data_IF_102074070656
#
_entry.id   IF_102074070656
#
_cell.length_a   1.000
_cell.length_b   1.000
_cell.length_c   1.000
_cell.angle_alpha   90.00
_cell.angle_beta   90.00
_cell.angle_gamma   90.00
#
_symmetry.space_group_name_H-M   'P 1'
#
loop_
_entity.id
_entity.type
_entity.pdbx_description
1 polymer ?
#
# COMPACT_ATOMS: atom_id res chain seq x y z
N UNK A 1 9.75 -32.40 -2.02
CA UNK A 1 10.90 -31.28 -1.22
C UNK A 1 11.24 -30.17 -2.51
N UNK A 2 11.67 -30.84 -3.73
CA UNK A 2 12.91 -30.36 -4.93
C UNK A 2 11.89 -29.27 -5.02
N UNK A 3 10.68 -29.30 -5.03
CA UNK A 3 9.92 -27.94 -5.91
C UNK A 3 9.96 -26.44 -4.71
N UNK A 4 10.13 -26.74 -3.45
CA UNK A 4 10.63 -25.54 -2.40
C UNK A 4 11.52 -24.50 -3.06
N UNK A 5 12.80 -25.41 -3.68
CA UNK A 5 13.98 -24.37 -3.67
C UNK A 5 14.38 -23.72 -4.67
N UNK A 6 13.27 -24.26 -6.05
CA UNK A 6 13.23 -23.65 -7.02
C UNK A 6 12.34 -22.45 -7.02
N UNK A 7 11.35 -21.94 -6.11
CA UNK A 7 10.26 -21.39 -5.74
C UNK A 7 11.04 -20.09 -5.39
N UNK A 8 11.91 -19.97 -3.96
CA UNK A 8 13.08 -19.26 -3.37
C UNK A 8 13.98 -18.46 -4.44
N UNK A 9 14.45 -19.49 -4.79
CA UNK A 9 15.42 -18.85 -5.70
C UNK A 9 14.96 -18.01 -7.26
N UNK A 10 13.73 -18.20 -7.20
CA UNK A 10 12.85 -18.27 -8.36
C UNK A 10 12.97 -16.38 -7.67
N UNK A 11 12.40 -16.33 -6.32
CA UNK A 11 11.63 -15.49 -6.27
C UNK A 11 13.66 -14.15 -5.53
N UNK A 12 14.00 -14.84 -4.64
CA UNK A 12 15.21 -13.95 -5.15
C UNK A 12 15.95 -13.43 -6.43
N UNK A 13 16.03 -14.56 -7.43
CA UNK A 13 16.25 -13.67 -8.69
C UNK A 13 15.60 -12.84 -9.49
N UNK A 14 13.67 -12.88 -8.91
CA UNK A 14 13.60 -11.54 -9.39
C UNK A 14 13.13 -10.21 -8.74
N UNK A 15 13.87 -10.72 -7.26
CA UNK A 15 14.09 -9.57 -6.41
C UNK A 15 15.53 -8.47 -6.70
N UNK A 16 16.47 -9.48 -7.59
CA UNK A 16 17.63 -8.92 -7.93
C UNK A 16 17.46 -8.11 -9.54
N UNK A 17 16.54 -8.47 -10.16
CA UNK A 17 16.53 -7.99 -11.75
C UNK A 17 15.76 -6.84 -11.29
N UNK A 18 16.70 -5.50 -11.65
CA UNK A 18 16.14 -4.38 -11.90
C UNK A 18 14.47 -4.61 -13.08
N UNK A 19 13.48 -4.25 -12.49
CA UNK A 19 12.03 -4.53 -13.59
C UNK A 19 12.40 -2.94 -14.14
N UNK A 20 12.88 -3.23 -15.29
CA UNK A 20 12.34 -2.59 -16.61
C UNK A 20 11.76 -2.69 -17.09
N UNK A 21 10.50 -2.21 -17.07
CA UNK A 21 9.10 -2.68 -17.67
C UNK A 21 8.86 -2.96 -18.96
N UNK A 22 8.90 -3.42 -19.54
CA UNK A 22 8.99 -3.47 -21.19
C UNK A 22 7.79 -3.34 -21.14
N UNK A 23 7.60 -1.86 -21.93
CA UNK A 23 6.62 -1.30 -22.68
C UNK A 23 5.81 -2.31 -23.50
N UNK A 24 4.26 -2.46 -23.38
CA UNK A 24 3.38 -3.38 -24.20
C UNK A 24 3.74 -2.59 -25.51
N UNK A 25 4.05 -3.53 -26.89
CA UNK A 25 4.02 -3.61 -28.02
C UNK A 25 2.65 -3.15 -28.17
N UNK A 26 2.46 -1.95 -28.74
CA UNK A 26 1.13 -1.85 -29.25
C UNK A 26 1.12 -2.40 -31.09
N UNK A 27 -0.17 -3.32 -30.99
CA UNK A 27 -0.60 -3.95 -32.38
C UNK A 27 -1.01 -3.24 -32.76
N UNK A 28 -1.44 -2.39 -33.61
CA UNK A 28 -2.42 -1.41 -34.00
C UNK A 28 -2.95 -2.34 -35.18
N UNK A 29 -3.65 -3.06 -35.25
CA UNK A 29 -4.99 -3.70 -35.90
C UNK A 29 -5.26 -2.53 -37.11
N UNK A 30 -5.06 -2.80 -38.31
CA UNK A 30 -5.04 -1.86 -39.89
C UNK A 30 -6.60 -1.92 -39.65
N UNK A 31 -7.19 -0.50 -39.46
CA UNK A 31 -7.80 -0.15 -40.52
C UNK A 31 -8.29 1.23 -40.61
N UNK A 32 -8.12 2.34 -41.35
CA UNK A 32 -9.08 3.60 -41.41
C UNK A 32 -7.95 5.12 -40.75
N UNK A 33 -6.99 5.00 -41.86
CA UNK A 33 -6.10 6.64 -41.64
C UNK A 33 -6.99 7.46 -40.46
N UNK A 34 -5.67 7.56 -39.68
CA UNK A 34 -4.91 9.01 -38.78
C UNK A 34 -3.41 8.47 -38.81
N UNK A 35 -3.19 9.63 -39.74
CA UNK A 35 -1.82 9.82 -40.28
C UNK A 35 -0.85 9.59 -38.96
N UNK A 36 0.17 9.09 -39.39
CA UNK A 36 1.58 8.40 -38.54
C UNK A 36 1.84 9.86 -37.26
N UNK A 37 1.14 9.86 -35.99
CA UNK A 37 1.89 9.74 -34.67
C UNK A 37 3.17 8.53 -34.32
N UNK A 38 4.55 8.54 -35.65
CA UNK A 38 5.20 7.85 -35.05
C UNK A 38 5.69 8.35 -34.21
N UNK A 39 5.62 8.08 -32.74
CA UNK A 39 6.57 8.81 -31.49
C UNK A 39 7.79 8.37 -31.92
N UNK A 40 8.34 9.31 -32.29
CA UNK A 40 10.07 9.27 -32.19
C UNK A 40 11.06 8.44 -31.06
N UNK A 41 11.08 7.16 -31.05
CA UNK A 41 12.26 5.90 -30.29
C UNK A 41 12.89 6.56 -29.76
N UNK A 42 13.46 7.83 -30.23
CA UNK A 42 14.63 8.40 -29.46
C UNK A 42 13.61 9.21 -28.44
N UNK A 43 12.84 9.98 -28.82
CA UNK A 43 11.97 10.81 -27.33
C UNK A 43 11.36 9.34 -26.46
N UNK A 44 10.94 8.67 -26.76
CA UNK A 44 10.80 7.33 -26.29
C UNK A 44 11.98 7.17 -25.03
N UNK A 45 12.50 6.92 -25.75
CA UNK A 45 14.27 6.68 -25.37
C UNK A 45 14.90 7.61 -24.33
N UNK A 46 14.84 8.79 -24.78
CA UNK A 46 14.92 9.92 -23.41
C UNK A 46 14.19 10.08 -22.51
N UNK A 47 13.16 10.11 -22.21
CA UNK A 47 11.93 9.98 -21.54
C UNK A 47 12.17 8.54 -20.69
N UNK A 48 12.44 7.21 -21.07
CA UNK A 48 12.41 5.90 -20.51
C UNK A 48 13.95 6.50 -19.51
N UNK A 49 15.39 6.92 -20.08
CA UNK A 49 16.16 7.63 -19.40
C UNK A 49 15.74 8.25 -18.56
N UNK A 50 15.34 9.97 -18.33
CA UNK A 50 15.04 10.37 -17.72
C UNK A 50 13.93 9.87 -16.72
N UNK A 51 13.00 8.90 -16.53
CA UNK A 51 12.68 8.70 -15.28
C UNK A 51 13.23 7.46 -15.08
N UNK A 52 14.07 6.22 -15.03
CA UNK A 52 15.20 5.88 -14.79
C UNK A 52 16.49 6.25 -13.87
N UNK A 53 16.97 7.77 -14.06
CA UNK A 53 17.48 8.55 -13.38
C UNK A 53 16.69 8.95 -12.58
N UNK A 54 15.28 9.43 -12.08
CA UNK A 54 14.72 9.80 -10.94
C UNK A 54 14.17 8.93 -10.01
N UNK A 55 13.62 7.54 -10.62
CA UNK A 55 13.86 6.27 -9.64
C UNK A 55 14.80 6.28 -9.18
N UNK A 56 16.45 6.27 -9.71
CA UNK A 56 17.55 5.87 -9.21
C UNK A 56 17.81 6.94 -7.93
N UNK A 57 17.92 7.97 -8.41
CA UNK A 57 17.96 9.28 -7.57
C UNK A 57 16.88 8.87 -6.26
N UNK A 58 15.85 8.79 -6.53
CA UNK A 58 14.53 8.36 -5.28
C UNK A 58 15.14 7.73 -4.66
N UNK A 59 15.61 6.33 -5.10
CA UNK A 59 16.34 5.34 -4.31
C UNK A 59 17.25 5.67 -3.37
N UNK A 60 18.39 6.19 -4.45
CA UNK A 60 19.64 6.45 -3.36
C UNK A 60 18.87 7.28 -1.88
N UNK A 61 18.04 8.27 -1.75
CA UNK A 61 17.67 9.21 -0.68
C UNK A 61 16.85 8.46 0.26
N UNK A 62 16.29 7.14 -0.33
CA UNK A 62 15.58 6.27 0.36
C UNK A 62 16.11 5.42 1.16
N UNK A 63 17.43 5.09 0.88
CA UNK A 63 18.75 4.27 1.21
C UNK A 63 19.31 5.88 2.05
N UNK A 64 19.52 6.43 2.13
CA UNK A 64 19.79 7.22 3.29
C UNK A 64 18.93 7.18 4.59
N UNK A 65 18.18 7.73 4.26
CA UNK A 65 16.79 7.66 4.86
C UNK A 65 16.72 6.30 5.54
N UNK A 66 16.97 4.96 5.06
CA UNK A 66 17.15 3.46 5.66
C UNK A 66 17.99 3.89 6.58
N UNK A 67 18.98 4.45 6.32
CA UNK A 67 20.42 4.19 7.14
C UNK A 67 20.63 4.99 8.17
N UNK A 68 19.78 6.36 8.26
CA UNK A 68 19.40 6.86 9.54
C UNK A 68 18.35 6.33 10.48
N UNK A 69 17.38 5.68 9.70
CA UNK A 69 16.48 5.06 10.35
C UNK A 69 16.92 4.09 11.76
N UNK A 70 17.96 3.40 11.10
CA UNK A 70 18.64 2.09 11.74
C UNK A 70 19.43 2.80 12.76
N UNK A 71 20.22 4.12 12.61
CA UNK A 71 21.22 4.45 13.57
C UNK A 71 20.02 5.21 14.74
N UNK A 72 19.22 6.34 14.34
CA UNK A 72 18.60 7.05 14.49
C UNK A 72 16.82 7.36 14.68
N UNK A 73 16.14 6.53 14.65
CA UNK A 73 14.82 6.16 14.32
C UNK A 73 13.97 7.29 14.79
N UNK A 74 14.32 8.02 15.65
CA UNK A 74 13.50 8.98 16.04
C UNK A 74 14.09 10.68 15.53
N UNK A 75 15.37 10.94 15.02
CA UNK A 75 15.50 11.72 14.02
C UNK A 75 15.09 11.01 12.82
N UNK A 76 15.18 10.20 12.04
CA UNK A 76 15.36 9.72 10.93
C UNK A 76 13.58 10.14 10.75
N UNK A 77 12.80 9.80 11.58
CA UNK A 77 11.01 9.83 11.25
C UNK A 77 10.97 11.80 11.62
N UNK A 78 11.64 12.71 12.13
CA UNK A 78 11.52 14.00 12.55
C UNK A 78 11.78 14.66 10.98
N UNK A 79 12.94 13.95 10.57
CA UNK A 79 13.21 14.51 9.12
C UNK A 79 12.79 14.03 7.77
N UNK A 80 11.84 13.06 7.94
CA UNK A 80 11.15 12.26 6.65
C UNK A 80 10.58 13.56 5.64
N UNK A 81 9.95 14.64 6.17
CA UNK A 81 9.29 15.27 5.44
C UNK A 81 10.96 16.22 4.29
N UNK A 82 11.55 16.29 5.13
CA UNK A 82 12.86 16.85 4.29
C UNK A 82 13.02 15.28 3.33
N UNK A 83 13.32 14.47 3.27
CA UNK A 83 14.07 13.30 2.51
C UNK A 83 12.71 13.52 1.17
N UNK A 84 11.38 13.20 2.00
CA UNK A 84 10.41 13.51 0.58
C UNK A 84 10.76 14.71 -0.13
N UNK A 85 10.73 15.80 0.05
CA UNK A 85 11.02 17.52 -0.73
C UNK A 85 12.25 16.92 -1.42
N UNK A 86 13.16 16.44 -0.92
CA UNK A 86 14.81 16.26 -1.77
C UNK A 86 14.38 15.43 -2.97
N UNK A 87 13.14 13.85 -2.67
CA UNK A 87 12.60 13.12 -3.75
C UNK A 87 12.27 14.40 -5.01
N UNK A 88 11.25 14.85 -4.32
CA UNK A 88 9.88 15.66 -5.02
C UNK A 88 11.20 16.78 -5.76
N UNK A 89 11.82 17.23 -5.42
CA UNK A 89 13.04 18.22 -6.11
C UNK A 89 14.10 17.77 -7.12
N UNK A 90 14.04 16.38 -7.13
CA UNK A 90 14.81 15.56 -8.33
C UNK A 90 14.63 15.90 -9.87
N UNK A 91 13.51 16.11 -10.23
CA UNK A 91 13.15 16.91 -11.50
C UNK A 91 13.06 18.43 -11.43
N UNK A 92 13.86 19.27 -12.24
CA UNK A 92 14.49 19.85 -12.59
C UNK A 92 13.34 21.16 -12.71
N UNK A 93 12.04 20.41 -13.61
CA UNK A 93 11.07 20.98 -13.51
C UNK A 93 9.88 20.28 -12.96
N UNK A 94 9.41 20.27 -11.60
CA UNK A 94 8.60 20.46 -10.53
C UNK A 94 7.40 20.47 -10.87
N UNK A 95 7.20 21.87 -11.27
CA UNK A 95 6.36 22.39 -11.65
C UNK A 95 4.99 21.82 -12.70
N UNK A 96 6.40 21.32 -13.50
CA UNK A 96 5.52 20.96 -14.94
C UNK A 96 5.39 19.34 -14.54
N UNK A 97 6.27 18.90 -13.97
CA UNK A 97 6.39 17.63 -13.95
C UNK A 97 5.46 17.18 -13.33
N UNK A 98 4.66 17.88 -11.80
CA UNK A 98 3.40 17.53 -11.16
C UNK A 98 2.46 18.28 -11.77
N UNK A 99 2.05 18.97 -12.68
CA UNK A 99 0.79 19.32 -13.23
C UNK A 99 0.67 18.63 -14.31
N UNK A 100 1.77 17.81 -15.10
CA UNK A 100 1.37 16.66 -16.14
C UNK A 100 0.61 15.18 -15.45
N UNK A 101 1.35 14.72 -14.26
CA UNK A 101 1.18 13.85 -13.81
C UNK A 101 -0.38 14.25 -12.47
N UNK A 102 -0.29 15.27 -12.46
CA UNK A 102 -1.28 16.02 -11.25
C UNK A 102 -1.21 16.06 -9.57
N UNK A 103 0.01 15.67 -9.74
CA UNK A 103 0.84 15.64 -8.15
C UNK A 103 2.28 14.76 -8.37
N UNK A 104 2.33 14.88 -6.99
CA UNK A 104 4.02 14.15 -7.00
C UNK A 104 4.36 12.75 -7.53
N UNK A 105 4.76 11.64 -8.18
CA UNK A 105 4.96 10.79 -8.65
C UNK A 105 5.06 10.06 -7.17
N UNK A 106 3.97 9.27 -7.12
CA UNK A 106 3.82 7.82 -6.00
C UNK A 106 4.91 7.30 -5.99
N UNK A 107 5.38 6.60 -7.24
CA UNK A 107 6.55 5.63 -7.40
C UNK A 107 7.64 6.20 -7.06
N UNK A 108 7.55 7.43 -6.90
CA UNK A 108 9.17 7.65 -6.79
C UNK A 108 9.08 7.92 -5.52
N UNK A 109 7.82 8.42 -4.02
CA UNK A 109 7.79 8.43 -3.09
C UNK A 109 7.35 7.51 -2.37
N UNK A 110 6.64 6.56 -2.71
CA UNK A 110 7.00 5.12 -2.20
C UNK A 110 7.75 4.69 -1.56
N UNK A 111 8.67 4.54 -2.11
CA UNK A 111 9.94 3.59 -1.55
C UNK A 111 10.52 4.39 -0.03
N UNK A 112 10.46 5.76 -0.03
CA UNK A 112 10.25 6.23 1.26
C UNK A 112 9.44 5.72 2.67
N UNK A 113 7.96 5.67 1.87
CA UNK A 113 7.44 5.09 3.11
C UNK A 113 7.78 3.62 3.47
N UNK A 114 8.03 2.82 2.42
CA UNK A 114 7.96 1.77 2.37
C UNK A 114 9.17 1.08 3.47
N UNK A 115 10.26 2.17 3.43
CA UNK A 115 11.45 2.19 4.25
C UNK A 115 11.22 2.48 5.49
N UNK A 116 10.36 3.22 6.20
CA UNK A 116 9.77 3.36 7.30
C UNK A 116 8.38 2.29 7.39
N UNK A 117 7.68 2.02 6.95
CA UNK A 117 7.06 0.55 6.85
C UNK A 117 7.68 -0.63 7.43
N UNK A 118 8.72 -0.94 6.83
CA UNK A 118 9.66 -2.09 6.88
C UNK A 118 9.89 -1.75 8.58
N UNK A 119 10.30 -0.91 9.31
CA UNK A 119 10.61 -1.05 10.90
C UNK A 119 9.01 -0.76 11.31
N UNK A 120 8.24 -0.03 10.98
CA UNK A 120 7.07 0.66 12.01
C UNK A 120 7.08 -0.41 12.63
N UNK A 121 6.25 -2.06 12.91
CA UNK A 121 6.23 -2.73 13.51
C UNK A 121 7.42 -2.59 15.06
N UNK A 122 8.48 -2.21 15.12
CA UNK A 122 9.80 -2.84 15.83
C UNK A 122 9.60 -1.36 16.61
N UNK A 123 9.20 0.00 16.03
CA UNK A 123 9.08 1.33 16.27
C UNK A 123 8.54 1.53 17.46
N UNK A 124 9.34 1.79 18.82
CA UNK A 124 8.20 2.42 20.24
C UNK A 124 6.91 3.72 19.85
N UNK A 125 5.49 3.38 20.72
CA UNK A 125 4.87 4.23 20.74
C UNK A 125 5.06 5.86 19.79
N UNK A 126 5.72 5.96 21.03
CA UNK A 126 6.00 7.75 20.54
C UNK A 126 6.58 7.91 19.16
N UNK A 127 7.82 6.95 18.74
CA UNK A 127 8.25 7.14 17.49
C UNK A 127 7.60 6.97 16.00
N UNK A 128 6.65 5.58 16.43
CA UNK A 128 5.31 5.65 15.25
C UNK A 128 4.03 6.82 15.42
N UNK A 129 3.70 7.77 16.61
CA UNK A 129 3.22 8.60 16.62
C UNK A 129 3.73 9.61 15.62
N UNK A 130 4.88 10.27 16.01
CA UNK A 130 6.21 11.04 15.11
C UNK A 130 6.04 10.77 13.58
N UNK A 131 6.13 9.41 12.71
CA UNK A 131 6.39 8.99 11.65
C UNK A 131 4.89 8.99 10.98
N UNK A 132 3.57 8.90 11.66
CA UNK A 132 2.19 8.45 10.96
C UNK A 132 2.44 10.44 11.08
N UNK A 133 2.82 11.09 12.02
CA UNK A 133 1.83 12.55 11.91
C UNK A 133 3.01 12.91 10.33
N UNK A 134 4.06 13.08 10.04
CA UNK A 134 4.97 13.17 9.43
C UNK A 134 4.40 12.45 7.48
N UNK A 135 3.79 11.08 7.71
CA UNK A 135 3.27 10.80 6.66
C UNK A 135 1.69 11.50 6.71
N UNK A 136 1.18 11.79 7.60
CA UNK A 136 -0.57 12.35 7.39
C UNK A 136 -0.08 13.68 6.92
N UNK A 137 0.98 14.60 7.68
CA UNK A 137 1.44 16.31 7.24
C UNK A 137 1.75 15.80 5.41
N UNK A 138 2.32 15.04 5.00
CA UNK A 138 2.46 14.91 3.53
C UNK A 138 1.11 14.81 2.46
N UNK A 139 0.56 13.52 3.04
CA UNK A 139 -0.74 12.76 2.19
C UNK A 139 -1.86 14.02 2.76
N UNK A 140 -1.88 14.72 3.31
CA UNK A 140 -2.77 15.59 3.97
C UNK A 140 -2.94 17.02 2.86
N UNK A 141 -1.53 17.39 2.49
CA UNK A 141 -0.92 18.13 1.80
C UNK A 141 -1.09 17.97 0.21
N UNK A 142 -1.38 16.61 0.07
CA UNK A 142 -1.76 16.23 -1.46
C UNK A 142 -3.41 16.63 -1.62
N UNK A 143 -3.91 15.95 -3.11
CA UNK A 143 -5.22 16.15 -3.93
C UNK A 143 -5.19 14.46 -3.14
N UNK A 144 -6.70 14.58 -2.50
CA UNK A 144 -7.09 13.17 -2.47
C UNK A 144 -6.98 12.02 -3.11
N UNK A 145 -7.19 11.90 -4.11
CA UNK A 145 -7.15 11.15 -5.37
C UNK A 145 -5.54 10.84 -5.66
N UNK A 146 -4.57 11.67 -4.86
CA UNK A 146 -3.15 11.35 -4.81
C UNK A 146 -2.94 10.40 -4.05
N UNK A 147 -3.18 11.21 -2.48
CA UNK A 147 -2.84 10.45 -1.43
C UNK A 147 -3.51 9.06 -1.28
N UNK A 148 -4.63 8.67 -2.17
CA UNK A 148 -4.92 7.67 -2.34
C UNK A 148 -4.22 6.57 -2.91
N UNK A 149 -3.44 7.20 -3.60
CA UNK A 149 -2.71 6.32 -4.91
C UNK A 149 -1.11 5.96 -4.02
N UNK A 150 -0.88 6.72 -2.95
CA UNK A 150 -0.10 6.66 -2.36
C UNK A 150 0.11 5.26 -1.35
N UNK A 151 -1.25 6.09 -0.88
CA UNK A 151 -1.91 4.84 0.54
C UNK A 151 -1.51 3.59 0.01
N UNK A 152 -2.47 3.18 -1.44
CA UNK A 152 -2.13 1.93 -2.00
C UNK A 152 -0.97 1.32 -2.04
N UNK A 153 0.19 1.97 -2.45
CA UNK A 153 1.68 1.37 -2.96
C UNK A 153 2.02 1.21 -1.30
N UNK A 154 1.95 1.21 -0.19
CA UNK A 154 2.58 0.72 0.97
C UNK A 154 2.25 -0.48 1.49
N UNK A 155 3.22 -1.41 1.65
CA UNK A 155 3.45 -2.53 1.81
C UNK A 155 3.19 -2.55 3.29
N UNK A 156 3.54 -2.31 4.67
CA UNK A 156 3.13 -3.00 5.41
C UNK A 156 1.67 -1.93 5.94
N UNK A 157 0.85 -3.38 6.79
CA UNK A 157 0.00 -3.39 6.69
C UNK A 157 -0.08 -2.25 8.63
N UNK A 158 0.62 -2.45 9.04
CA UNK A 158 0.83 -1.33 10.71
C UNK A 158 0.38 0.05 10.38
N UNK A 159 1.17 0.45 9.13
CA UNK A 159 1.23 1.84 8.57
C UNK A 159 0.08 2.07 8.44
N UNK A 160 -0.35 1.30 7.02
CA UNK A 160 -1.46 1.91 6.66
C UNK A 160 -2.95 1.96 7.49
N UNK A 161 -3.02 0.81 8.04
CA UNK A 161 -3.85 0.52 9.24
C UNK A 161 -3.86 1.72 9.98
N UNK A 162 -2.91 2.26 10.48
CA UNK A 162 -2.79 3.45 11.28
C UNK A 162 -3.19 4.58 10.25
N UNK A 163 -2.70 4.92 8.94
CA UNK A 163 -3.31 5.92 8.47
C UNK A 163 -4.80 6.16 8.18
N UNK A 164 -5.05 5.01 7.82
CA UNK A 164 -6.85 4.64 7.79
C UNK A 164 -7.54 5.07 8.82
N UNK A 165 -6.94 4.36 9.79
CA UNK A 165 -7.10 4.62 11.25
C UNK A 165 -7.74 6.23 11.39
N UNK A 166 -6.71 7.60 11.08
CA UNK A 166 -6.63 8.55 11.45
C UNK A 166 -7.33 9.70 10.40
N UNK A 167 -7.28 8.90 9.19
CA UNK A 167 -8.16 9.22 7.68
C UNK A 167 -8.92 8.25 7.16
N UNK A 168 -10.48 8.02 7.54
CA UNK A 168 -10.99 7.25 7.27
C UNK A 168 -11.54 6.78 5.43
N UNK A 169 -11.37 8.13 5.02
CA UNK A 169 -11.30 8.73 3.84
C UNK A 169 -10.58 7.94 2.75
N UNK A 170 -9.20 7.42 3.38
CA UNK A 170 -8.29 6.41 2.41
C UNK A 170 -8.79 5.13 2.48
N UNK A 171 -9.53 4.70 1.30
CA UNK A 171 -10.13 3.28 1.22
C UNK A 171 -9.77 3.27 -0.01
N UNK A 172 -8.24 3.45 -0.15
CA UNK A 172 -7.35 2.96 -1.56
C UNK A 172 -7.39 1.39 -2.32
N UNK A 173 -7.52 1.09 -3.33
CA UNK A 173 -7.30 -0.32 -3.94
C UNK A 173 -8.86 -1.40 -3.56
N UNK A 174 -9.01 -1.21 -2.34
CA UNK A 174 -10.24 -2.20 -1.80
C UNK A 174 -11.14 -2.27 -3.08
N UNK A 175 -11.76 -1.55 -3.51
CA UNK A 175 -12.60 -2.00 -5.15
C UNK A 175 -12.13 -2.46 -5.93
N UNK A 176 -10.92 -2.68 -6.52
CA UNK A 176 -10.08 -2.88 -7.17
C UNK A 176 -9.89 -4.25 -6.94
N UNK A 177 -9.54 -4.54 -5.82
CA UNK A 177 -9.15 -5.94 -5.00
C UNK A 177 -10.80 -6.82 -4.95
N UNK A 178 -11.87 -6.19 -4.10
CA UNK A 178 -13.21 -6.63 -4.17
C UNK A 178 -13.75 -7.12 -5.94
N UNK A 179 -13.60 -6.18 -6.83
CA UNK A 179 -13.38 -6.97 -8.20
C UNK A 179 -13.07 -7.55 -8.57
N UNK A 180 -11.49 -7.91 -8.64
CA UNK A 180 -10.30 -8.59 -8.80
C UNK A 180 -11.11 -10.11 -8.32
N UNK A 181 -11.77 -10.01 -6.85
CA UNK A 181 -12.33 -11.34 -6.12
C UNK A 181 -13.55 -12.28 -7.56
N UNK A 182 -14.31 -11.27 -7.14
CA UNK A 182 -15.43 -11.52 -7.99
C UNK A 182 -15.77 -12.01 -9.19
N UNK A 183 -14.29 -11.56 -9.79
CA UNK A 183 -14.03 -11.73 -11.38
C UNK A 183 -13.41 -13.06 -11.22
N UNK A 184 -12.89 -13.84 -10.31
CA UNK A 184 -11.90 -15.25 -9.61
C UNK A 184 -12.37 -15.52 -8.68
N UNK A 185 -13.76 -16.07 -8.67
CA UNK A 185 -14.29 -16.46 -7.61
C UNK A 185 -13.55 -18.13 -6.74
N UNK A 186 -12.55 -18.86 -7.72
CA UNK A 186 -12.35 -19.96 -7.55
C UNK A 186 -10.76 -19.70 -7.40
N UNK A 187 -10.60 -20.87 -6.17
CA UNK A 187 -8.61 -20.58 -6.02
C UNK A 187 -7.79 -20.64 -6.91
N UNK A 188 -8.18 -21.76 -7.88
CA UNK A 188 -6.99 -22.02 -8.62
C UNK A 188 -7.20 -20.83 -10.16
N UNK A 189 -8.17 -20.13 -10.27
CA UNK A 189 -7.85 -18.95 -10.99
C UNK A 189 -7.34 -17.82 -10.30
N UNK A 190 -7.76 -17.36 -9.26
CA UNK A 190 -7.69 -16.17 -8.25
C UNK A 190 -5.84 -16.57 -8.35
N UNK A 191 -5.33 -17.19 -7.78
CA UNK A 191 -4.16 -17.32 -8.12
C UNK A 191 -2.83 -17.08 -8.78
N UNK A 192 -3.63 -17.20 -10.31
CA UNK A 192 -2.61 -17.19 -11.04
C UNK A 192 -2.50 -15.40 -11.52
N UNK A 193 -4.08 -14.53 -11.29
CA UNK A 193 -3.81 -12.98 -11.24
C UNK A 193 -3.70 -12.50 -10.20
N UNK A 194 -3.57 -12.78 -8.64
CA UNK A 194 -3.30 -12.06 -7.68
C UNK A 194 -1.94 -11.78 -7.80
N UNK A 195 -1.01 -12.93 -8.09
CA UNK A 195 0.67 -12.74 -8.18
C UNK A 195 1.11 -11.19 -8.89
N UNK A 196 0.34 -10.72 -10.03
CA UNK A 196 0.31 -9.87 -10.15
C UNK A 196 -0.21 -8.20 -9.86
N UNK A 197 -0.96 -8.28 -8.30
CA UNK A 197 -1.43 -7.46 -7.47
C UNK A 197 -0.48 -6.53 -7.23
N UNK A 198 -0.15 -4.97 -6.75
CA UNK A 198 0.77 -4.22 -6.22
C UNK A 198 0.76 -4.45 -4.85
N UNK A 199 -0.88 -4.71 -4.48
CA UNK A 199 -1.43 -4.55 -2.97
C UNK A 199 -1.93 -5.26 -2.23
N UNK A 200 -0.98 -6.10 -1.39
CA UNK A 200 -1.00 -7.57 -0.96
C UNK A 200 -2.08 -6.89 0.24
N UNK A 201 -1.93 -6.13 1.07
CA UNK A 201 -2.42 -5.36 2.44
C UNK A 201 -4.27 -4.86 2.06
N UNK A 202 -4.24 -4.38 0.80
CA UNK A 202 -6.11 -3.75 0.59
C UNK A 202 -6.66 -5.63 -0.04
N UNK A 203 -5.97 -6.58 -0.79
CA UNK A 203 -6.35 -7.55 -0.79
C UNK A 203 -6.49 -8.43 -0.01
N UNK A 204 -5.47 -8.88 1.61
CA UNK A 204 -5.84 -9.53 1.79
C UNK A 204 -6.80 -8.56 3.16
N UNK A 205 -7.45 -7.57 2.92
CA UNK A 205 -8.91 -6.82 3.55
C UNK A 205 -9.81 -7.68 2.51
N UNK A 206 -9.50 -7.49 1.72
CA UNK A 206 -10.91 -8.03 0.91
C UNK A 206 -11.38 -9.24 0.67
N UNK A 207 -9.90 -10.37 1.17
CA UNK A 207 -10.36 -11.39 1.17
C UNK A 207 -10.65 -11.96 2.53
N UNK A 208 -10.47 -11.17 3.52
CA UNK A 208 -10.96 -11.21 4.84
C UNK A 208 -12.54 -11.00 4.68
N UNK A 209 -13.16 -10.39 3.88
CA UNK A 209 -14.54 -10.26 3.48
C UNK A 209 -15.41 -11.35 2.92
N UNK A 210 -16.31 -12.05 3.05
CA UNK A 210 -17.11 -13.02 2.87
C UNK A 210 -17.95 -12.88 1.72
N UNK A 211 -18.37 -11.76 1.95
CA UNK A 211 -18.96 -10.83 0.76
C UNK A 211 -18.80 -10.75 -1.01
N UNK A 212 -16.78 -11.08 -0.91
CA UNK A 212 -16.69 -10.67 -1.98
C UNK A 212 -15.15 -12.27 -2.06
N UNK A 213 -15.35 -12.74 -1.04
CA UNK A 213 -14.12 -13.99 -1.41
C UNK A 213 -14.97 -15.26 -1.32
N UNK A 214 -14.50 -15.86 -1.85
CA UNK A 214 -15.34 -17.93 -1.82
C UNK A 214 -14.57 -18.12 -0.29
N UNK A 215 -15.14 -19.17 0.60
CA UNK A 215 -14.48 -19.91 1.55
C UNK A 215 -13.23 -20.66 0.96
N UNK A 216 -13.13 -21.05 0.54
CA UNK A 216 -12.05 -21.76 -0.38
C UNK A 216 -10.97 -20.87 -0.45
N UNK A 217 -11.03 -19.36 -1.04
CA UNK A 217 -9.90 -18.58 -1.12
C UNK A 217 -9.57 -18.04 -0.23
N UNK A 218 -10.52 -18.10 0.88
CA UNK A 218 -10.47 -17.57 2.19
C UNK A 218 -8.95 -18.41 3.20
N UNK A 219 -9.61 -19.51 3.28
CA UNK A 219 -8.54 -20.68 3.98
C UNK A 219 -7.42 -20.91 2.73
N UNK A 220 -7.30 -21.13 1.28
CA UNK A 220 -6.07 -21.08 0.51
C UNK A 220 -5.23 -19.60 1.28
N UNK A 221 -5.99 -18.58 1.07
CA UNK A 221 -5.21 -17.60 1.56
C UNK A 221 -4.19 -17.70 2.38
N UNK A 222 -5.34 -17.62 3.61
CA UNK A 222 -4.44 -17.50 5.22
C UNK A 222 -3.29 -18.31 5.58
N UNK A 223 -3.82 -19.81 4.82
CA UNK A 223 -2.70 -20.87 4.74
C UNK A 223 -1.44 -20.54 4.36
N UNK A 224 -1.28 -20.15 3.08
CA UNK A 224 -0.14 -19.49 1.93
C UNK A 224 0.26 -18.31 2.57
N UNK A 225 -0.46 -17.17 3.20
CA UNK A 225 0.11 -16.13 3.33
C UNK A 225 -0.22 -15.80 4.82
N UNK A 226 0.12 -16.11 6.11
CA UNK A 226 -0.28 -16.43 7.39
C UNK A 226 0.12 -14.93 8.51
N UNK A 227 1.29 -14.91 7.76
CA UNK A 227 2.02 -13.44 8.38
C UNK A 227 1.40 -12.55 7.73
N UNK A 228 1.06 -11.72 6.65
CA UNK A 228 0.16 -11.39 5.94
C UNK A 228 -1.20 -10.90 6.54
N UNK A 229 -1.87 -12.25 6.78
CA UNK A 229 -2.65 -12.17 7.24
C UNK A 229 -3.11 -11.54 8.79
N UNK A 230 -1.93 -12.26 9.27
CA UNK A 230 -1.92 -11.23 10.99
C UNK A 230 -1.48 -10.58 11.31
N UNK A 231 -0.54 -9.28 9.78
CA UNK A 231 -0.62 -8.21 10.28
C UNK A 231 -1.64 -7.15 9.98
N UNK A 232 -2.58 -7.75 8.52
CA UNK A 232 -3.43 -7.22 8.26
C UNK A 232 -4.74 -7.13 9.11
N UNK A 233 -4.65 -8.21 9.92
CA UNK A 233 -5.87 -8.35 11.08
C UNK A 233 -5.15 -7.63 12.24
N UNK A 234 -3.68 -6.82 12.63
CA UNK A 234 -3.99 -5.65 13.37
C UNK A 234 -4.80 -4.58 13.23
N UNK A 235 -4.33 -3.98 11.55
CA UNK A 235 -5.35 -3.47 10.79
C UNK A 235 -6.49 -3.08 10.63
N UNK A 236 -7.41 -4.60 10.41
CA UNK A 236 -8.43 -4.44 10.47
C UNK A 236 -9.13 -4.18 11.94
N UNK A 237 -8.32 -4.60 12.84
CA UNK A 237 -9.22 -4.35 14.28
C UNK A 237 -9.08 -2.71 14.39
N UNK A 238 -8.09 -1.87 14.33
CA UNK A 238 -8.02 -0.32 14.54
C UNK A 238 -8.81 0.30 13.27
N UNK A 239 -9.30 -0.51 12.17
CA UNK A 239 -10.20 0.38 11.21
C UNK A 239 -11.75 0.17 12.06
N UNK A 240 -11.75 -1.58 12.32
CA UNK A 240 -13.59 -1.85 12.83
C UNK A 240 -13.64 -0.89 13.86
N UNK A 241 -12.36 -0.42 15.19
CA UNK A 241 -12.73 0.32 16.12
C UNK A 241 -12.88 1.65 16.30
N UNK A 242 -12.21 2.21 15.31
CA UNK A 242 -12.12 3.79 14.83
C UNK A 242 -13.61 3.89 14.24
N UNK A 243 -14.02 3.28 13.37
CA UNK A 243 -15.30 3.19 12.47
C UNK A 243 -16.48 3.15 13.80
N UNK A 244 -16.24 2.50 14.25
CA UNK A 244 -17.31 1.90 15.32
C UNK A 244 -17.43 2.93 16.36
N UNK A 245 -16.57 3.69 16.91
CA UNK A 245 -16.09 4.94 17.67
C UNK A 245 -16.98 5.81 16.72
N UNK A 246 -16.56 6.01 15.33
CA UNK A 246 -17.16 7.22 14.63
C UNK A 246 -18.90 7.33 14.87
N UNK A 247 -18.98 5.88 14.66
CA UNK A 247 -20.44 5.78 14.44
C UNK A 247 -21.57 5.61 15.83
N UNK A 248 -20.95 5.64 16.98
CA UNK A 248 -21.22 5.52 18.06
C UNK A 248 -21.46 6.70 18.46
N UNK A 249 -20.43 8.03 18.85
CA UNK A 249 -20.54 9.25 18.41
C UNK A 249 -21.18 9.66 17.84
N UNK A 250 -22.20 9.52 16.20
CA UNK A 250 -22.60 10.07 15.79
C UNK A 250 -23.86 9.86 16.09
N UNK A 251 -24.29 8.52 16.28
CA UNK A 251 -25.69 8.00 16.07
C UNK A 251 -26.35 7.65 17.71
N UNK A 252 -25.34 7.70 18.42
CA UNK A 252 -25.55 7.17 20.10
C UNK A 252 -25.80 5.94 20.40
N UNK A 253 -25.38 4.83 19.66
CA UNK A 253 -25.34 3.23 19.24
C UNK A 253 -23.65 2.65 20.75
N UNK A 254 -24.34 1.85 21.42
CA UNK A 254 -23.38 1.43 22.19
C UNK A 254 -22.34 0.88 21.52
N UNK A 255 -21.00 1.52 21.59
CA UNK A 255 -19.67 1.03 21.25
C UNK A 255 -19.23 -0.47 20.43
N UNK A 256 -19.60 -1.09 22.04
CA UNK A 256 -19.44 -2.63 21.70
C UNK A 256 -20.22 -3.29 20.75
N UNK A 257 -21.87 -2.88 20.73
CA UNK A 257 -22.50 -3.28 19.55
C UNK A 257 -22.01 -2.93 18.24
N UNK A 258 -21.84 -1.51 18.14
CA UNK A 258 -21.37 -1.03 16.90
C UNK A 258 -19.74 -2.29 16.54
N UNK A 259 -19.00 -2.34 17.42
CA UNK A 259 -18.04 -3.37 17.04
C UNK A 259 -18.32 -4.57 16.77
N UNK A 260 -19.07 -5.10 17.51
CA UNK A 260 -19.72 -6.36 16.83
C UNK A 260 -20.80 -6.68 15.67
N UNK A 261 -20.93 -5.75 15.15
CA UNK A 261 -21.77 -5.28 14.21
C UNK A 261 -20.83 -5.16 12.43
N UNK A 262 -19.57 -4.58 12.84
CA UNK A 262 -18.49 -4.63 12.19
C UNK A 262 -17.60 -5.82 11.70
N UNK A 263 -17.30 -6.88 12.83
CA UNK A 263 -16.65 -7.98 13.61
C UNK A 263 -17.61 -8.61 12.34
N UNK A 264 -19.06 -9.08 12.11
CA UNK A 264 -19.86 -9.75 11.75
C UNK A 264 -19.42 -9.74 9.75
N UNK A 265 -19.42 -8.35 9.64
CA UNK A 265 -19.17 -8.20 8.10
C UNK A 265 -17.27 -8.94 7.62
N UNK A 266 -16.67 -9.74 8.59
CA UNK A 266 -15.88 -10.09 8.27
C UNK A 266 -15.75 -11.46 8.33
N UNK A 267 -14.48 -12.48 7.75
CA UNK A 267 -14.50 -13.77 8.15
C UNK A 267 -14.74 -14.16 9.72
N UNK A 268 -15.35 -15.33 9.86
CA UNK A 268 -15.46 -15.99 11.09
C UNK A 268 -14.50 -16.26 12.07
N UNK A 269 -13.52 -16.82 11.21
CA UNK A 269 -12.30 -17.29 11.78
C UNK A 269 -11.29 -16.60 12.41
N UNK A 270 -11.32 -15.44 12.11
CA UNK A 270 -10.30 -14.19 12.15
C UNK A 270 -11.31 -13.49 13.82
N UNK A 271 -12.79 -13.88 13.90
CA UNK A 271 -13.35 -12.96 15.08
C UNK A 271 -12.76 -13.00 16.19
N UNK A 272 -12.05 -13.85 16.91
CA UNK A 272 -11.65 -13.88 18.25
C UNK A 272 -10.12 -13.50 18.30
N UNK A 273 -9.57 -12.98 16.93
CA UNK A 273 -8.02 -12.65 16.99
C UNK A 273 -8.35 -11.01 16.62
N UNK A 274 -9.23 -10.60 16.36
CA UNK A 274 -9.85 -9.58 15.68
C UNK A 274 -10.10 -8.78 17.31
N UNK A 275 -11.30 -9.15 17.99
CA UNK A 275 -11.40 -9.05 19.32
C UNK A 275 -10.22 -8.47 20.29
N UNK A 276 -9.19 -9.86 20.37
CA UNK A 276 -8.05 -9.44 21.00
C UNK A 276 -7.26 -8.61 20.58
N UNK A 277 -7.12 -8.21 19.57
CA UNK A 277 -5.91 -7.25 19.06
C UNK A 277 -6.71 -6.28 19.48
N UNK A 278 -8.44 -5.76 18.85
CA UNK A 278 -9.40 -4.45 19.35
C UNK A 278 -9.12 -4.38 20.83
N UNK A 279 -8.88 -5.14 21.95
CA UNK A 279 -8.73 -5.08 23.13
C UNK A 279 -7.10 -4.25 23.30
N UNK A 280 -6.15 -4.77 22.65
CA UNK A 280 -4.65 -4.09 22.72
C UNK A 280 -4.53 -3.02 22.51
N UNK A 281 -5.41 -2.55 21.22
CA UNK A 281 -4.92 -1.58 21.11
C UNK A 281 -3.94 -0.63 20.84
N UNK A 282 -3.35 -1.79 19.72
CA UNK A 282 -1.75 -1.50 19.66
C UNK A 282 -1.33 -0.33 17.92
N UNK A 283 -2.44 -0.18 17.72
CA UNK A 283 -2.85 1.12 16.26
C UNK A 283 -2.16 2.57 17.22
N UNK A 284 -1.89 3.59 16.45
CA UNK A 284 -1.83 4.68 16.36
C UNK A 284 -2.55 5.44 16.30
N UNK A 285 -3.35 6.29 17.38
CA UNK A 285 -4.47 7.30 17.12
C UNK A 285 -4.07 8.63 17.36
N UNK A 286 -3.69 9.31 16.60
CA UNK A 286 -3.52 11.09 16.92
C UNK A 286 -4.97 11.66 17.06
N UNK A 287 -4.51 12.08 18.54
CA UNK A 287 -6.01 12.60 19.16
C UNK A 287 -5.74 14.21 18.16
N UNK A 288 -6.79 14.11 18.29
CA UNK A 288 -7.59 16.16 17.59
C UNK A 288 -7.55 16.92 18.84
#
# INVERSE_FOLDING_TARGET
>A
MVILINFKEELEKKLSEPKVKRIPSISLKKNGVIDNFSFDQKFISEMVSILGEQYSKANSIAQEFQTLLFENPLRAVKNLRSYIERIRDISSNRAFGESMAGGPNQDTIVPVFNVLGFVYPALDREVRKEGLRQCLNYLDGLRYDYSQNHVELIDEPWLVGDIVSNRSLYWCGYQQQTDLLKKNPIWKDFIKVMTNTQSEFWLAIAVAHPEYSSLEIRTNFYKLFPQLTDRTTDAMAAIVYNWSLNRSKAYGIPLEQEIQEQIKKIDRSLYSKLIKKIEEKKWIRLED
#
